data_IF_306241048655
#
_entry.id   IF_306241048655
#
_cell.length_a   1.000
_cell.length_b   1.000
_cell.length_c   1.000
_cell.angle_alpha   90.00
_cell.angle_beta   90.00
_cell.angle_gamma   90.00
#
_symmetry.space_group_name_H-M   'P 1'
#
loop_
_entity.id
_entity.type
_entity.pdbx_description
1 polymer ?
#
# COMPACT_ATOMS: atom_id res chain seq x y z
N UNK A 1 -31.41 10.01 -49.51
CA UNK A 1 -30.09 10.09 -49.27
C UNK A 1 -29.11 9.19 -49.56
N UNK A 2 -28.17 8.79 -50.56
CA UNK A 2 -27.33 7.77 -51.19
C UNK A 2 -27.08 7.02 -50.25
N UNK A 3 -27.18 5.45 -50.99
CA UNK A 3 -26.23 4.23 -50.91
C UNK A 3 -25.22 4.09 -51.72
N UNK A 4 -24.35 3.18 -50.74
CA UNK A 4 -23.03 3.01 -51.95
C UNK A 4 -22.00 2.93 -51.25
N UNK A 5 -21.09 2.47 -50.26
CA UNK A 5 -20.41 0.85 -50.28
C UNK A 5 -18.80 0.61 -51.25
N UNK A 6 -18.58 0.15 -50.67
CA UNK A 6 -17.41 -0.37 -50.97
C UNK A 6 -16.12 -0.31 -52.30
N UNK A 7 -15.55 0.71 -52.36
CA UNK A 7 -14.45 0.14 -54.02
C UNK A 7 -13.23 -0.47 -53.73
N UNK A 8 -13.09 -1.46 -54.39
CA UNK A 8 -12.11 -2.32 -54.08
C UNK A 8 -11.00 -1.65 -55.03
N UNK A 9 -9.78 -1.45 -53.88
CA UNK A 9 -8.18 -1.24 -55.19
C UNK A 9 -8.10 -2.59 -56.05
N UNK A 10 -8.09 -2.19 -57.45
CA UNK A 10 -7.70 -2.94 -58.42
C UNK A 10 -6.42 -2.37 -59.37
N UNK A 11 -5.11 -2.70 -58.95
CA UNK A 11 -4.55 -2.14 -60.16
C UNK A 11 -3.21 -3.27 -60.58
N UNK A 12 -3.88 -3.89 -61.95
CA UNK A 12 -3.09 -4.65 -62.36
C UNK A 12 -2.43 -3.72 -63.66
N UNK A 13 -0.97 -4.83 -63.75
CA UNK A 13 -0.78 -4.32 -65.62
C UNK A 13 0.96 -3.05 -65.15
N UNK A 14 1.82 -3.56 -65.52
CA UNK A 14 2.64 -4.19 -67.07
C UNK A 14 3.57 -4.98 -66.58
N UNK A 15 3.65 -6.05 -67.64
CA UNK A 15 4.07 -6.87 -68.42
C UNK A 15 5.78 -7.45 -68.24
N UNK A 16 6.01 -8.07 -67.84
CA UNK A 16 7.34 -9.18 -68.02
C UNK A 16 7.59 -8.92 -69.66
N UNK A 17 8.96 -9.50 -69.92
CA UNK A 17 9.05 -10.51 -70.84
C UNK A 17 10.49 -11.19 -70.18
N UNK A 18 10.40 -12.64 -70.96
CA UNK A 18 11.26 -13.88 -70.41
C UNK A 18 12.69 -14.08 -70.78
N UNK A 19 13.46 -15.01 -70.41
CA UNK A 19 14.40 -15.70 -71.30
C UNK A 19 15.79 -14.66 -70.39
N UNK A 20 16.26 -16.19 -70.07
CA UNK A 20 17.29 -17.28 -70.84
C UNK A 20 18.26 -17.60 -70.08
N UNK A 21 18.93 -19.03 -69.72
CA UNK A 21 19.70 -19.93 -68.82
C UNK A 21 20.72 -20.04 -69.87
N UNK A 22 22.50 -20.07 -68.71
CA UNK A 22 23.12 -21.12 -68.69
C UNK A 22 24.52 -20.73 -69.89
N UNK A 23 25.77 -20.54 -69.50
CA UNK A 23 26.73 -22.39 -69.07
C UNK A 23 27.83 -22.35 -68.20
N UNK A 24 28.44 -23.52 -68.08
CA UNK A 24 29.32 -23.94 -67.55
C UNK A 24 29.95 -23.88 -68.08
N UNK A 25 32.12 -24.09 -67.13
CA UNK A 25 33.21 -24.32 -68.28
C UNK A 25 34.49 -23.85 -68.09
N UNK A 26 35.59 -24.17 -67.93
CA UNK A 26 36.45 -25.16 -68.00
C UNK A 26 37.49 -25.08 -67.37
N UNK A 27 38.65 -25.98 -67.28
CA UNK A 27 40.14 -26.34 -66.88
C UNK A 27 41.40 -25.70 -67.59
N UNK A 28 42.48 -25.60 -66.86
CA UNK A 28 43.95 -25.68 -66.94
C UNK A 28 44.48 -26.25 -65.87
N UNK A 29 44.86 -27.62 -66.15
CA UNK A 29 46.51 -27.94 -66.97
C UNK A 29 48.06 -27.91 -66.72
N UNK A 30 48.55 -28.53 -65.78
CA UNK A 30 49.96 -28.81 -65.80
C UNK A 30 50.90 -27.77 -67.00
N UNK A 31 52.76 -27.74 -66.73
CA UNK A 31 53.48 -28.40 -66.14
C UNK A 31 54.36 -27.25 -66.72
N UNK A 32 56.20 -27.71 -66.11
CA UNK A 32 56.79 -28.21 -65.18
C UNK A 32 58.40 -27.49 -65.33
N UNK A 33 59.27 -27.88 -64.33
CA UNK A 33 60.91 -27.53 -64.08
C UNK A 33 61.32 -27.24 -63.13
N UNK A 34 62.06 -28.38 -62.01
CA UNK A 34 63.68 -28.80 -61.86
C UNK A 34 64.43 -27.92 -61.56
N UNK A 35 65.32 -28.03 -60.10
CA UNK A 35 65.57 -28.98 -59.05
C UNK A 35 66.92 -28.28 -58.67
N UNK A 36 67.79 -29.08 -57.72
CA UNK A 36 67.91 -30.48 -56.59
C UNK A 36 68.98 -29.71 -55.63
N UNK A 37 69.25 -30.76 -54.31
CA UNK A 37 68.63 -31.92 -53.29
C UNK A 37 69.54 -32.06 -51.96
N UNK A 38 68.65 -33.18 -51.23
CA UNK A 38 69.12 -34.14 -50.20
C UNK A 38 69.24 -34.00 -49.02
N UNK A 39 68.87 -34.97 -47.90
CA UNK A 39 68.16 -35.41 -46.62
C UNK A 39 68.74 -35.63 -45.39
N UNK A 40 68.49 -36.70 -44.43
CA UNK A 40 67.12 -37.24 -43.90
C UNK A 40 66.63 -36.81 -42.48
N UNK A 41 66.19 -37.37 -41.89
CA UNK A 41 65.55 -38.86 -41.31
C UNK A 41 64.77 -38.23 -40.07
N UNK A 42 63.89 -39.49 -39.85
CA UNK A 42 62.49 -39.76 -39.08
C UNK A 42 63.00 -40.08 -37.63
N UNK A 43 61.93 -40.23 -36.63
CA UNK A 43 60.70 -40.82 -36.92
C UNK A 43 59.45 -40.95 -35.71
N UNK A 44 58.66 -40.95 -36.48
CA UNK A 44 57.08 -41.05 -35.53
C UNK A 44 57.19 -41.71 -34.04
N UNK A 45 56.06 -41.19 -33.38
CA UNK A 45 55.82 -41.41 -32.10
C UNK A 45 54.05 -41.34 -31.98
N UNK A 46 53.48 -42.73 -31.67
CA UNK A 46 52.02 -42.68 -31.08
C UNK A 46 51.16 -42.05 -29.71
N UNK A 47 50.37 -41.14 -30.19
CA UNK A 47 49.31 -40.68 -29.39
C UNK A 47 48.26 -39.95 -29.97
N UNK A 48 47.56 -40.84 -30.78
CA UNK A 48 46.17 -39.92 -31.51
C UNK A 48 44.89 -40.85 -30.91
N UNK A 49 45.32 -40.86 -30.01
CA UNK A 49 43.67 -41.23 -28.76
C UNK A 49 43.46 -40.18 -27.73
N UNK A 50 44.25 -39.77 -27.37
CA UNK A 50 43.86 -38.88 -25.86
C UNK A 50 43.53 -37.35 -26.32
N UNK A 51 44.04 -36.94 -27.75
CA UNK A 51 43.47 -35.63 -27.76
C UNK A 51 41.79 -35.92 -28.42
N UNK A 52 40.88 -36.84 -28.43
CA UNK A 52 39.65 -36.49 -28.79
C UNK A 52 39.04 -36.56 -27.45
N UNK A 53 39.62 -37.43 -26.77
CA UNK A 53 38.59 -37.43 -25.03
C UNK A 53 38.82 -36.26 -24.65
N UNK A 54 40.07 -35.77 -24.63
CA UNK A 54 40.46 -34.02 -24.04
C UNK A 54 39.51 -32.98 -24.90
N UNK A 55 38.79 -33.14 -26.16
CA UNK A 55 38.23 -32.19 -26.78
C UNK A 55 37.12 -32.25 -26.23
N UNK A 56 36.42 -33.32 -26.22
CA UNK A 56 34.78 -33.41 -26.11
C UNK A 56 34.80 -33.24 -24.35
N UNK A 57 35.68 -33.49 -23.36
CA UNK A 57 35.38 -33.13 -22.30
C UNK A 57 35.53 -31.34 -21.82
N UNK A 58 36.38 -30.64 -23.06
CA UNK A 58 36.21 -29.04 -23.30
C UNK A 58 35.40 -28.73 -23.34
N UNK A 59 34.67 -29.28 -24.75
CA UNK A 59 33.31 -28.74 -25.04
C UNK A 59 31.78 -29.10 -23.67
N UNK A 60 31.82 -29.80 -23.52
CA UNK A 60 31.03 -30.56 -22.41
C UNK A 60 31.46 -29.25 -21.22
N UNK A 61 32.90 -29.10 -20.92
CA UNK A 61 32.76 -28.13 -19.78
C UNK A 61 32.40 -26.93 -19.97
N UNK A 62 32.14 -26.25 -21.51
CA UNK A 62 32.25 -25.08 -22.04
C UNK A 62 30.65 -25.08 -21.60
N UNK A 63 29.84 -26.15 -22.47
CA UNK A 63 28.40 -26.09 -22.66
C UNK A 63 27.80 -26.16 -21.17
N UNK A 64 28.33 -26.81 -19.99
CA UNK A 64 28.02 -26.95 -18.99
C UNK A 64 28.49 -25.57 -17.93
N UNK A 65 29.83 -24.68 -18.65
CA UNK A 65 29.61 -23.86 -17.75
C UNK A 65 29.13 -22.44 -18.78
N UNK A 66 28.49 -22.66 -19.72
CA UNK A 66 27.60 -21.90 -20.57
C UNK A 66 26.17 -21.57 -20.24
N UNK A 67 25.78 -22.81 -19.48
CA UNK A 67 24.28 -23.04 -18.97
C UNK A 67 24.35 -22.88 -17.54
N UNK A 68 25.85 -23.03 -16.72
CA UNK A 68 25.86 -22.15 -15.38
C UNK A 68 26.13 -20.60 -15.25
N UNK A 69 26.53 -20.11 -16.40
CA UNK A 69 26.88 -18.57 -16.82
C UNK A 69 25.32 -17.93 -17.11
N UNK A 70 24.49 -18.85 -18.31
CA UNK A 70 23.45 -18.30 -18.29
C UNK A 70 22.09 -18.11 -16.94
N UNK A 71 22.52 -19.03 -16.04
CA UNK A 71 21.64 -19.40 -14.97
C UNK A 71 21.91 -18.09 -13.84
N UNK A 72 23.45 -18.00 -13.80
CA UNK A 72 23.97 -17.05 -12.65
C UNK A 72 23.67 -15.79 -12.91
N UNK A 73 23.32 -15.03 -14.06
CA UNK A 73 23.56 -13.76 -14.95
C UNK A 73 21.34 -13.30 -14.27
N UNK A 74 20.89 -14.16 -14.52
CA UNK A 74 19.60 -13.94 -14.50
C UNK A 74 18.72 -14.00 -13.36
N UNK A 75 19.06 -14.41 -12.07
CA UNK A 75 18.84 -14.28 -10.81
C UNK A 75 19.03 -13.21 -9.95
N UNK A 76 20.04 -12.55 -10.73
CA UNK A 76 20.58 -11.24 -10.06
C UNK A 76 19.83 -10.24 -10.71
N UNK A 77 19.49 -10.23 -12.06
CA UNK A 77 18.48 -9.29 -13.04
C UNK A 77 17.14 -9.73 -12.68
N UNK A 78 16.44 -10.63 -12.40
CA UNK A 78 15.59 -10.83 -12.08
C UNK A 78 14.98 -9.74 -10.67
N UNK A 79 15.61 -10.52 -9.54
CA UNK A 79 15.32 -9.63 -8.08
C UNK A 79 15.51 -7.95 -8.26
N UNK A 80 16.93 -7.63 -9.51
CA UNK A 80 17.08 -6.26 -9.23
C UNK A 80 15.83 -5.70 -10.06
N UNK A 81 14.74 -6.05 -10.96
CA UNK A 81 14.16 -6.20 -11.16
C UNK A 81 12.31 -5.86 -10.87
N UNK A 82 12.47 -6.46 -10.19
CA UNK A 82 11.02 -6.86 -8.92
C UNK A 82 11.30 -5.50 -8.19
N UNK A 83 12.57 -5.46 -7.29
CA UNK A 83 13.41 -4.25 -6.30
C UNK A 83 13.29 -3.19 -7.02
N UNK A 84 13.29 -2.91 -8.22
CA UNK A 84 12.93 -1.97 -8.91
C UNK A 84 11.73 -1.13 -9.09
N UNK A 85 10.88 -2.17 -9.66
CA UNK A 85 9.83 -2.13 -9.68
C UNK A 85 9.12 -1.64 -8.39
N UNK A 86 9.13 -2.46 -6.96
CA UNK A 86 8.58 -2.19 -6.12
C UNK A 86 9.15 -1.20 -5.17
N UNK A 87 10.45 -0.15 -5.93
CA UNK A 87 10.64 0.65 -4.98
C UNK A 87 10.05 2.01 -6.03
N UNK A 88 10.26 1.77 -7.24
CA UNK A 88 9.15 3.20 -7.92
C UNK A 88 7.55 3.01 -7.34
N UNK A 89 6.99 1.90 -7.28
CA UNK A 89 5.54 1.60 -7.14
C UNK A 89 5.70 2.45 -5.37
N UNK A 90 6.73 2.33 -4.51
CA UNK A 90 6.72 2.98 -3.19
C UNK A 90 6.83 4.48 -3.08
N UNK A 91 7.58 4.86 -3.88
CA UNK A 91 7.31 6.79 -3.95
C UNK A 91 6.12 7.03 -4.67
N UNK A 92 5.25 6.44 -5.60
CA UNK A 92 3.70 6.73 -5.56
C UNK A 92 2.89 6.05 -4.47
N UNK A 93 3.02 5.04 -3.73
CA UNK A 93 2.63 4.27 -2.55
C UNK A 93 2.65 5.48 -1.55
N UNK A 94 4.13 6.16 -1.43
CA UNK A 94 4.22 6.80 -0.29
C UNK A 94 3.92 8.31 -0.27
N UNK A 95 3.55 8.96 -1.73
CA UNK A 95 3.03 10.10 -1.83
C UNK A 95 1.22 10.17 -1.45
N UNK A 96 0.99 9.21 -2.20
CA UNK A 96 -0.36 8.52 -1.92
C UNK A 96 -0.81 8.80 -0.50
N UNK A 97 -0.26 7.81 0.80
CA UNK A 97 -0.01 7.69 1.88
C UNK A 97 -0.11 9.05 2.75
N UNK A 98 0.78 9.93 2.09
CA UNK A 98 0.81 11.44 3.34
C UNK A 98 -0.30 12.03 2.06
N UNK A 99 -0.57 12.32 1.01
CA UNK A 99 -2.67 13.22 0.62
C UNK A 99 -3.16 12.42 1.37
N UNK A 100 -3.39 11.15 1.53
CA UNK A 100 -4.88 10.79 2.37
C UNK A 100 -4.31 11.06 3.88
N UNK A 101 -3.34 11.21 4.36
CA UNK A 101 -2.86 12.08 5.70
C UNK A 101 -2.88 13.52 5.83
N UNK A 102 -2.84 13.76 4.68
CA UNK A 102 -3.02 15.97 4.98
C UNK A 102 -4.57 15.56 4.64
N UNK A 103 -5.43 14.93 3.73
CA UNK A 103 -7.02 15.04 3.52
C UNK A 103 -7.57 14.72 4.75
N UNK A 104 -7.49 13.82 5.90
CA UNK A 104 -8.02 13.34 6.75
C UNK A 104 -7.50 14.46 8.03
N UNK A 105 -6.27 14.97 7.63
CA UNK A 105 -6.35 16.47 8.52
C UNK A 105 -6.99 16.96 8.32
N UNK A 106 -7.73 18.09 6.68
CA UNK A 106 -8.16 18.61 6.49
C UNK A 106 -9.56 18.58 6.79
N UNK A 107 -10.20 17.11 6.59
CA UNK A 107 -11.88 17.06 7.25
C UNK A 107 -12.30 17.86 8.64
N UNK A 108 -11.00 17.56 9.50
CA UNK A 108 -10.94 17.61 10.40
C UNK A 108 -10.28 18.88 11.25
N UNK A 109 -9.73 19.71 10.29
CA UNK A 109 -9.35 21.14 10.73
C UNK A 109 -10.32 21.96 11.26
N UNK A 110 -10.27 22.82 11.70
CA UNK A 110 -10.87 23.43 12.69
C UNK A 110 -11.37 25.11 11.90
N UNK A 111 -12.05 25.93 11.47
CA UNK A 111 -11.93 27.45 11.09
C UNK A 111 -11.82 27.12 9.30
N UNK A 112 -11.92 25.93 8.79
CA UNK A 112 -11.48 25.82 7.43
C UNK A 112 -13.30 26.34 6.89
N UNK A 113 -13.10 27.36 5.50
CA UNK A 113 -14.23 27.73 4.79
C UNK A 113 -14.57 26.70 3.74
N UNK A 114 -15.92 26.97 3.23
CA UNK A 114 -16.66 25.86 2.58
C UNK A 114 -15.09 26.10 0.89
N UNK A 115 -15.10 27.42 0.68
CA UNK A 115 -14.58 27.77 -0.82
C UNK A 115 -12.82 27.02 -0.49
N UNK A 116 -12.23 26.73 0.70
CA UNK A 116 -11.30 26.23 0.61
C UNK A 116 -11.06 24.77 1.01
N UNK A 117 -11.72 24.06 1.51
CA UNK A 117 -12.49 23.01 1.10
C UNK A 117 -12.58 22.40 0.05
N UNK A 118 -13.51 23.30 -1.09
CA UNK A 118 -13.33 22.71 -1.78
C UNK A 118 -12.30 23.19 -3.29
N UNK A 119 -11.28 23.85 -2.95
CA UNK A 119 -9.92 23.89 -3.69
C UNK A 119 -9.05 22.97 -3.64
N UNK A 120 -9.00 22.64 -1.71
CA UNK A 120 -7.82 21.18 -1.45
C UNK A 120 -8.38 20.02 -1.71
N UNK A 121 -9.70 19.92 -1.96
CA UNK A 121 -10.17 18.38 -2.38
C UNK A 121 -9.86 18.25 -4.07
N UNK A 122 -9.92 19.85 -4.69
CA UNK A 122 -9.91 19.70 -6.29
C UNK A 122 -8.26 19.41 -6.51
N UNK A 123 -7.65 20.43 -5.61
CA UNK A 123 -5.87 20.03 -5.34
C UNK A 123 -5.58 19.01 -5.20
N UNK A 124 -6.02 17.93 -3.92
CA UNK A 124 -5.58 16.53 -4.29
C UNK A 124 -6.19 15.74 -5.22
N UNK A 125 -7.52 15.83 -5.62
CA UNK A 125 -7.62 14.85 -6.78
C UNK A 125 -6.67 14.83 -7.96
N UNK A 126 -6.16 16.46 -8.09
CA UNK A 126 -5.43 16.68 -9.39
C UNK A 126 -3.51 15.79 -9.04
N UNK A 127 -3.41 15.83 -7.79
CA UNK A 127 -1.87 15.16 -6.69
C UNK A 127 -2.49 14.02 -7.41
N UNK A 128 -3.39 13.10 -6.81
CA UNK A 128 -3.76 11.82 -7.34
C UNK A 128 -3.70 11.06 -8.87
N UNK A 129 -3.98 12.47 -9.52
CA UNK A 129 -4.39 11.58 -11.10
C UNK A 129 -2.84 12.18 -11.67
N UNK A 130 -1.96 13.03 -11.10
CA UNK A 130 -1.12 12.99 -11.61
C UNK A 130 0.29 11.66 -10.81
N UNK A 131 -0.54 10.88 -9.67
CA UNK A 131 -0.05 9.57 -9.55
C UNK A 131 -0.19 8.34 -10.15
N UNK A 132 -1.34 8.80 -10.49
CA UNK A 132 -1.43 7.59 -11.71
C UNK A 132 -1.00 7.48 -12.90
N UNK A 133 -0.67 8.95 -13.31
CA UNK A 133 -0.14 8.85 -14.47
C UNK A 133 1.66 8.52 -14.45
N UNK A 134 1.67 8.64 -13.23
CA UNK A 134 3.73 8.14 -12.61
C UNK A 134 3.49 7.02 -12.74
N UNK A 135 2.55 6.47 -12.16
CA UNK A 135 2.24 4.56 -12.01
C UNK A 135 2.23 4.68 -13.49
N UNK A 136 1.30 4.63 -14.41
CA UNK A 136 0.88 4.28 -16.15
C UNK A 136 2.61 4.10 -16.84
N UNK A 137 3.42 4.80 -16.24
CA UNK A 137 4.86 4.89 -16.42
C UNK A 137 5.82 3.93 -16.22
N UNK A 138 5.22 3.39 -15.08
CA UNK A 138 6.04 2.54 -14.18
C UNK A 138 6.07 1.07 -15.06
N UNK A 139 7.20 0.50 -15.79
CA UNK A 139 7.13 -0.78 -16.30
C UNK A 139 6.82 -2.19 -15.64
N UNK A 140 5.91 -2.93 -14.94
CA UNK A 140 5.72 -4.02 -13.89
C UNK A 140 6.91 -5.62 -14.74
N UNK A 141 7.55 -6.59 -14.23
CA UNK A 141 7.93 -7.42 -14.63
C UNK A 141 6.31 -8.14 -15.12
N UNK A 142 6.89 -8.87 -16.32
CA UNK A 142 5.84 -9.65 -16.82
C UNK A 142 4.45 -10.27 -15.95
N UNK A 143 4.73 -10.96 -15.25
CA UNK A 143 4.11 -11.83 -14.09
C UNK A 143 3.24 -11.02 -13.78
N UNK A 144 3.47 -9.07 -13.33
CA UNK A 144 2.62 -8.02 -12.46
C UNK A 144 2.02 -7.26 -13.44
N UNK A 145 2.63 -7.43 -14.99
CA UNK A 145 1.75 -6.28 -15.65
C UNK A 145 -0.11 -6.67 -15.62
N UNK A 146 -0.54 -7.80 -15.68
CA UNK A 146 -2.16 -7.31 -15.05
C UNK A 146 -2.48 -7.41 -13.69
N UNK A 147 -1.68 -7.82 -12.66
CA UNK A 147 -1.50 -7.24 -11.20
C UNK A 147 -1.51 -5.19 -11.52
N UNK A 148 -0.54 -5.18 -12.04
CA UNK A 148 -0.34 -3.91 -12.03
C UNK A 148 -1.54 -2.76 -12.06
N UNK A 149 -2.46 -3.39 -13.40
CA UNK A 149 -3.62 -2.61 -13.54
C UNK A 149 -4.81 -2.20 -12.34
N UNK A 150 -4.47 -3.19 -11.67
CA UNK A 150 -5.77 -2.57 -10.13
C UNK A 150 -4.70 -1.76 -9.23
N UNK A 151 -3.42 -1.05 -9.31
CA UNK A 151 -2.73 -0.25 -8.63
C UNK A 151 -3.75 0.56 -9.64
N UNK A 152 -3.92 1.23 -10.90
CA UNK A 152 -4.10 1.94 -11.30
C UNK A 152 -5.34 2.31 -11.27
N UNK A 153 -6.28 1.14 -10.67
CA UNK A 153 -7.77 1.35 -10.92
C UNK A 153 -7.74 1.71 -9.33
N UNK A 154 -6.84 1.28 -8.12
CA UNK A 154 -7.20 2.00 -6.74
C UNK A 154 -6.62 3.83 -7.24
N UNK A 155 -5.90 4.06 -8.01
CA UNK A 155 -5.24 5.54 -7.44
C UNK A 155 -6.64 6.40 -8.87
N UNK A 156 -7.07 6.03 -9.25
CA UNK A 156 -8.01 6.46 -10.60
C UNK A 156 -9.21 6.90 -9.68
N UNK A 157 -9.78 5.46 -8.56
CA UNK A 157 -10.96 5.67 -7.68
C UNK A 157 -10.60 6.76 -6.68
N UNK A 158 -9.14 7.09 -6.34
CA UNK A 158 -8.82 7.86 -5.57
C UNK A 158 -8.74 9.28 -6.08
N UNK A 159 -8.79 9.86 -7.22
CA UNK A 159 -8.78 10.73 -7.92
C UNK A 159 -10.34 11.20 -7.64
N UNK A 160 -10.95 10.41 -8.51
CA UNK A 160 -12.63 10.35 -8.86
C UNK A 160 -12.74 10.63 -7.34
N UNK A 161 -12.73 9.97 -6.86
CA UNK A 161 -13.22 10.47 -5.32
C UNK A 161 -13.20 11.54 -5.00
N UNK A 162 -12.00 11.98 -4.81
CA UNK A 162 -11.38 13.31 -4.32
C UNK A 162 -11.97 14.52 -4.91
N UNK A 163 -12.37 14.26 -6.43
CA UNK A 163 -13.19 15.33 -7.43
C UNK A 163 -14.45 15.57 -7.07
N UNK A 164 -15.04 14.13 -6.71
CA UNK A 164 -16.50 14.30 -6.74
C UNK A 164 -17.04 14.82 -5.05
N UNK A 165 -16.20 14.53 -3.91
CA UNK A 165 -16.33 15.28 -2.92
C UNK A 165 -16.48 16.41 -3.04
N UNK A 166 -15.14 16.81 -3.97
CA UNK A 166 -15.19 18.76 -4.66
C UNK A 166 -16.24 19.30 -4.28
N UNK A 167 -16.88 18.28 -5.97
CA UNK A 167 -18.14 18.74 -6.40
C UNK A 167 -19.31 19.24 -5.66
N UNK A 168 -19.01 18.06 -4.80
CA UNK A 168 -20.68 18.30 -3.25
C UNK A 168 -20.31 19.24 -2.83
N UNK A 169 -18.88 19.40 -2.42
CA UNK A 169 -19.27 20.85 -1.59
C UNK A 169 -19.11 21.85 -2.52
N UNK A 170 -18.81 22.39 -3.66
CA UNK A 170 -19.45 23.33 -4.47
C UNK A 170 -20.76 23.57 -5.00
N UNK A 171 -21.64 22.57 -4.50
CA UNK A 171 -22.82 22.59 -5.04
C UNK A 171 -24.00 22.82 -3.53
N UNK A 172 -22.94 22.48 -2.36
CA UNK A 172 -23.68 22.52 -1.22
C UNK A 172 -24.27 24.07 -0.24
N UNK A 173 -25.74 24.33 -0.36
CA UNK A 173 -25.84 25.63 0.10
C UNK A 173 -26.04 25.77 1.64
N UNK A 174 -25.19 26.12 2.60
CA UNK A 174 -24.99 26.33 3.92
C UNK A 174 -26.54 27.10 4.62
N UNK A 175 -26.92 27.31 3.78
CA UNK A 175 -28.62 28.45 4.16
C UNK A 175 -29.87 27.60 4.45
N UNK A 176 -29.04 26.22 3.93
CA UNK A 176 -30.52 25.29 3.28
C UNK A 176 -30.11 24.03 4.22
N UNK A 177 -30.87 23.56 5.60
CA UNK A 177 -31.22 22.11 5.84
C UNK A 177 -30.83 21.05 5.16
N UNK A 178 -32.04 21.32 4.27
CA UNK A 178 -32.33 20.30 3.03
C UNK A 178 -30.92 19.90 2.23
N UNK A 179 -30.65 20.95 1.66
CA UNK A 179 -29.32 20.94 0.82
C UNK A 179 -28.12 20.52 2.18
N UNK A 180 -28.05 20.62 3.04
CA UNK A 180 -27.07 20.07 4.05
C UNK A 180 -27.39 18.68 4.48
N UNK A 181 -28.30 17.98 4.28
CA UNK A 181 -28.96 16.68 4.31
C UNK A 181 -28.52 15.70 3.15
N UNK A 182 -28.65 16.55 2.08
CA UNK A 182 -28.54 16.10 0.63
C UNK A 182 -26.98 16.32 0.35
N UNK A 183 -26.27 16.98 0.83
CA UNK A 183 -24.68 16.69 0.71
C UNK A 183 -23.74 16.34 2.01
N UNK A 184 -24.63 15.68 2.42
CA UNK A 184 -24.29 14.35 3.86
C UNK A 184 -24.10 13.33 3.04
N UNK A 185 -25.31 12.87 2.45
CA UNK A 185 -25.18 11.80 1.95
C UNK A 185 -24.64 11.84 0.49
N UNK A 186 -24.61 12.83 0.00
CA UNK A 186 -23.25 12.47 -1.01
C UNK A 186 -22.47 12.47 -0.81
N UNK A 187 -21.71 12.99 -0.22
CA UNK A 187 -20.24 13.36 0.46
C UNK A 187 -19.81 11.85 1.00
N UNK A 188 -21.05 11.17 1.81
CA UNK A 188 -20.89 9.94 2.16
C UNK A 188 -20.72 8.53 1.23
N UNK A 189 -21.41 8.76 -0.02
CA UNK A 189 -21.37 8.13 -1.00
C UNK A 189 -20.13 7.90 -1.99
N UNK A 190 -19.88 9.41 -2.00
CA UNK A 190 -18.42 9.59 -3.06
C UNK A 190 -17.01 9.12 -2.16
N UNK A 191 -17.17 9.25 -0.62
CA UNK A 191 -16.51 8.34 0.31
C UNK A 191 -16.26 6.87 0.09
N UNK A 192 -17.33 6.50 -0.76
CA UNK A 192 -17.28 5.12 -0.84
C UNK A 192 -16.12 4.65 -1.84
N UNK A 193 -15.93 5.80 -2.86
CA UNK A 193 -15.28 5.44 -3.73
C UNK A 193 -13.45 5.71 -3.04
N UNK A 194 -13.15 5.87 -1.93
CA UNK A 194 -11.91 6.08 -1.31
C UNK A 194 -11.91 4.52 -0.70
N UNK A 195 -13.11 4.27 -0.12
CA UNK A 195 -12.49 3.21 0.67
C UNK A 195 -12.48 1.87 -0.31
N UNK A 196 -13.23 2.21 -1.66
CA UNK A 196 -12.99 0.94 -2.48
C UNK A 196 -11.73 1.17 -3.09
N UNK A 197 -11.52 2.52 -3.00
CA UNK A 197 -9.20 2.34 -3.58
C UNK A 197 -8.59 1.30 -2.81
N UNK A 198 -8.80 1.89 -1.21
CA UNK A 198 -7.86 1.03 0.00
C UNK A 198 -8.04 -0.59 -0.52
N UNK A 199 -9.59 -1.12 -0.61
CA UNK A 199 -9.82 -2.02 -0.64
C UNK A 199 -9.00 -3.16 -2.27
N UNK A 200 -9.47 -2.18 -2.97
CA UNK A 200 -8.66 -2.31 -4.45
C UNK A 200 -6.57 -2.50 -4.40
N UNK A 201 -6.33 -1.62 -3.63
CA UNK A 201 -5.00 -1.69 -3.11
C UNK A 201 -4.60 -2.68 -2.59
N UNK A 202 -5.15 -2.75 -1.05
CA UNK A 202 -4.78 -4.32 -0.63
C UNK A 202 -4.86 -5.67 -0.96
N UNK A 203 -6.72 -5.45 -1.57
CA UNK A 203 -7.21 -7.45 -1.98
C UNK A 203 -6.54 -7.17 -3.81
N UNK A 204 -6.68 -6.64 -4.23
CA UNK A 204 -6.85 -6.81 -5.45
C UNK A 204 -4.65 -6.41 -6.72
N UNK A 205 -4.49 -5.54 -5.56
CA UNK A 205 -3.03 -5.35 -5.88
C UNK A 205 -1.72 -6.47 -5.23
N UNK A 206 -2.21 -5.23 -3.87
CA UNK A 206 -0.71 -6.01 -3.20
C UNK A 206 -0.65 -7.22 -2.70
N UNK A 207 -1.58 -8.26 -2.61
CA UNK A 207 -1.88 -9.26 -2.06
C UNK A 207 -1.37 -10.51 -2.92
N UNK A 208 -2.21 -9.90 -4.56
CA UNK A 208 -1.69 -10.91 -5.47
C UNK A 208 -0.42 -10.75 -5.96
N UNK A 209 0.27 -9.26 -5.76
CA UNK A 209 1.70 -8.97 -6.53
C UNK A 209 2.82 -9.79 -5.40
N UNK A 210 2.54 -9.84 -4.61
CA UNK A 210 3.23 -10.25 -2.83
C UNK A 210 3.13 -11.72 -3.43
N UNK A 211 1.81 -12.63 -3.29
CA UNK A 211 1.93 -14.14 -4.18
C UNK A 211 2.90 -14.17 -5.17
N UNK A 212 2.48 -13.79 -6.04
CA UNK A 212 3.41 -13.44 -7.48
C UNK A 212 4.89 -13.76 -7.20
N UNK A 213 5.11 -12.56 -6.15
CA UNK A 213 6.67 -12.44 -5.41
C UNK A 213 7.41 -13.71 -4.92
N UNK A 214 6.53 -14.49 -3.78
CA UNK A 214 6.48 -15.61 -3.83
C UNK A 214 6.79 -16.92 -4.53
N UNK A 215 6.11 -17.17 -5.52
CA UNK A 215 5.83 -17.99 -6.71
C UNK A 215 7.05 -17.67 -7.52
N UNK A 216 7.70 -16.37 -7.78
CA UNK A 216 8.75 -16.26 -8.23
C UNK A 216 10.61 -16.47 -7.52
N UNK A 217 9.84 -17.08 -6.01
CA UNK A 217 10.97 -17.16 -5.72
C UNK A 217 12.06 -16.04 -4.81
N UNK A 218 11.16 -14.95 -5.47
CA UNK A 218 11.62 -13.44 -5.09
C UNK A 218 11.81 -13.34 -3.16
N UNK A 219 12.57 -13.43 -2.87
CA UNK A 219 12.51 -12.71 -1.60
C UNK A 219 13.47 -11.37 -1.20
N UNK A 220 12.86 -10.81 0.12
CA UNK A 220 13.44 -9.32 0.44
C UNK A 220 13.13 -8.29 -0.55
N UNK A 221 12.55 -8.77 -1.08
CA UNK A 221 11.27 -7.44 -2.00
C UNK A 221 9.81 -7.37 -1.12
N UNK A 222 9.55 -6.30 -0.74
CA UNK A 222 8.55 -5.96 -0.43
C UNK A 222 7.32 -4.92 -1.35
N UNK A 223 6.24 -5.72 -1.56
CA UNK A 223 5.38 -4.52 -2.67
C UNK A 223 4.91 -3.51 -1.10
N UNK A 224 4.75 -2.01 -1.67
CA UNK A 224 4.41 -1.28 -0.76
C UNK A 224 2.91 -1.25 -0.01
N UNK A 225 2.50 -1.08 0.99
CA UNK A 225 1.28 -0.64 1.34
C UNK A 225 0.85 0.37 0.81
N UNK A 226 -0.35 1.21 0.52
CA UNK A 226 -0.93 2.32 0.18
C UNK A 226 -2.39 2.43 1.39
N UNK A 227 -2.69 3.54 2.64
CA UNK A 227 -4.35 3.30 2.63
C UNK A 227 -4.22 4.57 2.55
N UNK A 228 -5.33 5.33 1.81
CA UNK A 228 -6.00 6.69 1.84
C UNK A 228 -6.63 7.06 2.52
N UNK A 229 -7.41 6.12 3.29
CA UNK A 229 -8.70 5.97 4.32
C UNK A 229 -8.18 4.86 5.15
N UNK A 230 -7.65 5.27 6.50
CA UNK A 230 -7.13 4.45 7.44
C UNK A 230 -8.18 3.90 7.94
N UNK A 231 -9.44 4.94 8.43
CA UNK A 231 -10.28 4.95 8.98
C UNK A 231 -11.54 5.54 8.49
N UNK A 232 -12.48 4.01 8.02
CA UNK A 232 -13.91 5.03 7.10
C UNK A 232 -14.27 5.56 7.59
N UNK A 233 -14.23 5.59 9.40
CA UNK A 233 -15.46 6.57 9.84
C UNK A 233 -15.24 8.23 9.51
N UNK A 234 -14.36 8.35 8.94
CA UNK A 234 -13.37 9.78 8.53
C UNK A 234 -14.24 10.46 7.17
N UNK A 235 -15.00 9.07 6.71
CA UNK A 235 -15.39 9.63 4.96
C UNK A 235 -16.61 9.45 5.61
N UNK A 236 -17.25 8.58 6.62
CA UNK A 236 -19.19 8.44 7.06
C UNK A 236 -20.17 9.31 7.00
N UNK A 237 -21.04 8.80 6.61
CA UNK A 237 -22.38 10.30 6.60
C UNK A 237 -21.99 10.86 8.15
N UNK A 238 -22.34 10.38 9.00
CA UNK A 238 -22.10 11.30 10.60
C UNK A 238 -20.64 11.95 10.17
N UNK A 239 -19.36 11.91 10.17
CA UNK A 239 -18.55 12.81 10.27
C UNK A 239 -18.89 14.12 9.16
N UNK A 240 -19.38 13.28 8.01
CA UNK A 240 -19.35 14.66 7.30
C UNK A 240 -20.89 15.51 7.50
N UNK A 241 -21.23 14.91 8.27
CA UNK A 241 -22.45 15.96 8.72
C UNK A 241 -21.98 16.98 9.66
N UNK A 242 -21.42 16.53 10.52
CA UNK A 242 -20.95 17.46 11.64
C UNK A 242 -19.35 18.28 10.87
N UNK A 243 -18.79 17.95 9.85
CA UNK A 243 -18.09 18.66 8.76
C UNK A 243 -18.61 19.82 8.53
N UNK A 244 -20.18 19.41 8.26
CA UNK A 244 -21.06 20.84 6.75
C UNK A 244 -21.61 21.58 8.12
N UNK A 245 -22.01 20.74 9.15
CA UNK A 245 -22.33 22.05 10.34
C UNK A 245 -21.56 23.04 11.01
N UNK A 246 -20.08 22.07 10.91
CA UNK A 246 -18.66 23.07 11.16
C UNK A 246 -18.66 24.27 10.26
N UNK A 247 -18.74 23.90 8.80
CA UNK A 247 -18.54 24.75 7.52
C UNK A 247 -19.60 25.67 7.66
N UNK A 248 -20.79 25.44 7.93
CA UNK A 248 -22.21 26.51 8.03
C UNK A 248 -21.55 27.45 9.24
N UNK A 249 -21.32 27.12 9.91
CA UNK A 249 -21.22 27.87 11.52
C UNK A 249 -20.06 29.04 10.82
N UNK A 250 -18.99 28.17 10.32
CA UNK A 250 -17.66 29.02 10.28
C UNK A 250 -18.25 30.39 9.06
N UNK A 251 -19.16 29.80 7.93
CA UNK A 251 -19.51 30.55 6.95
C UNK A 251 -20.63 31.79 7.31
N UNK A 252 -21.69 31.09 8.46
CA UNK A 252 -22.33 31.95 9.00
C UNK A 252 -22.46 33.28 10.36
N UNK A 253 -21.26 33.23 10.64
CA UNK A 253 -20.60 33.61 12.01
C UNK A 253 -21.12 33.60 13.55
N UNK A 254 -21.05 32.16 13.47
CA UNK A 254 -21.81 31.80 15.13
C UNK A 254 -20.52 31.36 15.50
N UNK A 255 -20.79 31.47 17.03
CA UNK A 255 -19.45 31.08 17.97
C UNK A 255 -19.88 29.35 18.33
N UNK A 256 -19.21 28.35 18.03
CA UNK A 256 -19.61 26.91 18.40
C UNK A 256 -19.52 27.11 20.07
N UNK A 257 -21.25 26.18 20.31
CA UNK A 257 -21.44 26.04 21.89
C UNK A 257 -21.89 24.74 21.75
N UNK A 258 -21.30 24.02 22.74
CA UNK A 258 -21.34 22.38 23.06
C UNK A 258 -20.34 22.32 23.86
N UNK A 259 -20.07 21.17 24.55
CA UNK A 259 -18.78 20.43 25.38
C UNK A 259 -18.01 19.50 24.07
N UNK A 260 -17.01 19.78 25.21
CA UNK A 260 -15.65 18.91 24.70
C UNK A 260 -15.17 17.78 25.46
N UNK A 261 -15.18 16.61 25.18
CA UNK A 261 -14.82 15.64 26.21
C UNK A 261 -14.41 13.92 25.63
N UNK A 262 -13.56 13.13 26.09
CA UNK A 262 -13.26 12.37 26.06
C UNK A 262 -13.77 11.24 27.09
N UNK A 263 -14.14 9.66 27.32
CA UNK A 263 -14.56 8.84 28.35
C UNK A 263 -13.83 7.50 28.08
N UNK A 264 -13.10 7.59 29.32
CA UNK A 264 -12.70 5.46 29.01
C UNK A 264 -13.92 4.79 29.55
N UNK A 265 -14.84 4.30 28.97
CA UNK A 265 -15.63 3.51 29.57
C UNK A 265 -14.78 2.21 30.25
N UNK A 266 -13.77 1.64 29.52
CA UNK A 266 -13.27 0.15 30.07
C UNK A 266 -12.56 -0.89 29.50
N UNK A 267 -11.18 -1.40 29.75
CA UNK A 267 -10.60 -1.71 29.40
C UNK A 267 -10.87 -3.55 29.42
N UNK A 268 -10.80 -3.87 28.40
CA UNK A 268 -10.97 -5.48 27.98
C UNK A 268 -9.47 -6.04 28.08
N UNK A 269 -9.21 -6.96 28.40
CA UNK A 269 -7.89 -8.09 28.19
C UNK A 269 -8.22 -9.33 27.47
N UNK A 270 -7.23 -9.79 26.34
CA UNK A 270 -6.88 -10.65 25.36
C UNK A 270 -5.64 -11.49 25.93
N UNK A 271 -5.57 -12.67 25.83
CA UNK A 271 -7.19 -13.91 25.19
C UNK A 271 -8.18 -14.13 26.81
N UNK A 272 -9.35 -14.25 25.81
CA UNK A 272 -10.00 -14.21 27.33
C UNK A 272 -11.30 -13.40 27.53
N UNK A 273 -10.75 -12.52 26.52
CA UNK A 273 -11.99 -11.58 26.96
C UNK A 273 -12.83 -10.87 28.20
N UNK A 274 -11.71 -10.77 28.88
CA UNK A 274 -11.91 -10.70 30.41
C UNK A 274 -11.65 -8.97 30.66
N UNK A 275 -13.02 -8.67 31.21
CA UNK A 275 -13.24 -7.41 31.82
C UNK A 275 -12.26 -6.75 32.91
N UNK A 276 -11.40 -5.88 32.88
CA UNK A 276 -10.84 -5.20 33.95
C UNK A 276 -11.66 -4.68 34.85
N UNK A 277 -11.74 -4.85 36.56
CA UNK A 277 -12.34 -3.85 37.40
C UNK A 277 -11.45 -3.35 38.18
N UNK A 278 -12.10 -1.96 37.55
CA UNK A 278 -11.50 -0.99 38.79
C UNK A 278 -11.44 -1.14 40.59
N UNK A 279 -12.40 -1.55 41.17
CA UNK A 279 -12.48 -2.34 42.21
C UNK A 279 -12.32 -3.76 43.07
N UNK A 280 -11.96 -4.68 42.11
CA UNK A 280 -11.44 -5.64 42.44
C UNK A 280 -10.42 -6.01 41.62
N UNK A 281 -9.59 -7.11 41.74
CA UNK A 281 -8.49 -7.41 41.30
C UNK A 281 -8.61 -8.36 40.04
N UNK A 282 -7.92 -8.46 38.99
CA UNK A 282 -8.62 -9.41 37.89
C UNK A 282 -7.22 -10.29 37.43
N UNK A 283 -7.59 -11.61 37.53
CA UNK A 283 -6.33 -12.57 37.06
C UNK A 283 -6.13 -12.50 35.22
N UNK A 284 -5.07 -12.21 34.68
CA UNK A 284 -5.11 -11.72 32.84
C UNK A 284 -3.99 -13.17 32.93
N UNK A 285 -4.59 -13.72 31.81
CA UNK A 285 -3.77 -14.99 31.06
C UNK A 285 -2.88 -14.45 30.05
N UNK A 286 -1.64 -14.28 30.41
CA UNK A 286 -0.16 -13.67 29.59
C UNK A 286 -0.16 -15.00 28.60
N UNK A 287 0.07 -14.65 26.95
CA UNK A 287 0.26 -15.43 25.74
C UNK A 287 1.30 -14.18 25.12
N UNK A 288 2.08 -14.99 23.64
CA UNK A 288 1.97 -14.37 22.77
C UNK A 288 0.97 -12.66 22.30
N UNK A 289 -0.36 -13.41 22.15
CA UNK A 289 -1.45 -12.52 21.89
C UNK A 289 -1.98 -11.47 22.77
N UNK A 290 -1.36 -11.56 23.84
CA UNK A 290 -1.79 -10.13 25.07
C UNK A 290 -1.84 -9.20 24.58
N UNK A 291 -3.39 -9.01 24.78
CA UNK A 291 -3.34 -7.56 24.45
C UNK A 291 -4.98 -6.61 25.02
N UNK A 292 -4.39 -5.51 25.29
CA UNK A 292 -5.32 -4.95 26.36
C UNK A 292 -6.64 -3.80 25.30
N UNK A 293 -7.77 -4.14 25.48
CA UNK A 293 -8.77 -3.18 24.45
C UNK A 293 -9.17 -2.31 25.72
N UNK A 294 -9.29 -1.48 24.80
CA UNK A 294 -9.49 0.08 26.07
C UNK A 294 -10.96 1.06 25.10
N UNK A 295 -11.87 0.50 25.73
CA UNK A 295 -13.26 1.03 24.87
C UNK A 295 -13.04 2.52 25.15
N UNK A 296 -13.15 3.75 24.20
CA UNK A 296 -13.00 5.27 24.26
C UNK A 296 -13.89 6.05 23.68
N UNK A 297 -14.99 6.42 24.21
CA UNK A 297 -15.72 7.25 23.80
C UNK A 297 -16.26 8.75 23.67
N UNK A 298 -16.71 9.75 22.60
CA UNK A 298 -16.74 10.97 22.90
C UNK A 298 -17.84 11.53 23.66
N UNK A 299 -17.16 12.06 24.58
CA UNK A 299 -18.37 12.33 25.80
C UNK A 299 -19.16 13.41 24.88
N UNK A 300 -18.40 13.99 24.57
CA UNK A 300 -18.65 15.72 24.05
C UNK A 300 -20.16 16.08 23.19
N UNK A 301 -20.49 16.92 22.64
CA UNK A 301 -20.87 17.19 21.48
C UNK A 301 -20.12 17.61 20.17
N UNK A 302 -18.70 17.86 20.24
CA UNK A 302 -17.86 18.00 19.31
C UNK A 302 -17.16 16.89 18.65
N UNK A 303 -17.14 16.64 17.50
CA UNK A 303 -16.14 15.88 16.70
C UNK A 303 -14.53 15.90 17.25
N UNK A 304 -13.77 14.64 18.16
CA UNK A 304 -12.66 15.01 18.89
C UNK A 304 -11.37 14.29 17.73
N UNK A 305 -10.34 15.05 17.67
CA UNK A 305 -9.77 14.21 16.74
C UNK A 305 -8.04 14.48 17.54
N UNK A 306 -7.16 13.40 16.91
CA UNK A 306 -5.51 13.01 17.34
C UNK A 306 -5.79 12.63 19.08
N UNK A 307 -7.17 11.67 19.00
CA UNK A 307 -7.28 12.07 20.46
C UNK A 307 -5.94 10.90 21.32
N UNK A 308 -5.23 10.99 21.79
CA UNK A 308 -4.32 10.65 22.95
C UNK A 308 -4.47 9.12 23.70
N UNK A 309 -4.52 8.11 23.53
CA UNK A 309 -4.43 6.78 25.05
C UNK A 309 -3.10 6.08 25.16
N UNK A 310 -3.00 6.54 26.18
CA UNK A 310 -1.89 6.04 26.94
C UNK A 310 -2.27 4.81 27.68
N UNK A 311 -1.87 3.53 27.68
CA UNK A 311 -1.74 2.50 28.61
C UNK A 311 -0.52 2.10 29.16
N UNK A 312 -0.12 2.05 30.53
CA UNK A 312 1.06 1.88 31.47
C UNK A 312 0.75 0.64 32.21
N UNK A 313 1.76 -0.15 32.23
CA UNK A 313 1.55 -1.29 33.33
C UNK A 313 2.61 -1.37 33.52
N UNK A 314 2.66 -1.14 35.33
CA UNK A 314 3.69 -1.02 36.28
C UNK A 314 3.32 -2.45 37.07
N UNK A 315 4.48 -3.25 37.50
CA UNK A 315 5.17 -4.52 37.78
C UNK A 315 6.08 -4.68 38.83
N UNK A 316 6.41 -4.35 40.30
CA UNK A 316 7.50 -4.16 40.75
C UNK A 316 7.66 -2.90 40.44
N UNK A 317 9.78 -2.60 40.38
CA UNK A 317 10.36 -1.42 39.56
C UNK A 317 10.35 -1.34 38.03
N UNK A 318 9.23 -2.32 37.64
CA UNK A 318 9.50 -1.71 35.67
C UNK A 318 8.31 -0.87 35.59
N UNK A 319 8.20 -0.76 34.53
CA UNK A 319 7.14 0.40 33.83
C UNK A 319 6.82 0.11 32.61
N UNK A 320 5.87 -0.40 31.57
CA UNK A 320 5.97 -0.57 30.19
C UNK A 320 4.83 0.56 29.88
N UNK A 321 4.87 1.23 28.88
CA UNK A 321 4.37 2.16 27.97
C UNK A 321 3.77 2.09 26.81
N UNK A 322 2.66 1.84 26.26
CA UNK A 322 2.23 1.98 24.84
C UNK A 322 1.15 3.25 24.59
N UNK A 323 1.83 3.89 23.69
CA UNK A 323 0.88 5.07 22.94
C UNK A 323 0.25 4.53 21.56
N UNK A 324 -1.36 4.86 22.03
CA UNK A 324 -2.28 4.68 20.47
C UNK A 324 -3.30 5.97 20.28
N UNK A 325 -3.24 6.49 19.18
CA UNK A 325 -4.09 7.93 18.68
C UNK A 325 -5.18 7.19 17.58
N UNK A 326 -6.44 7.90 18.45
CA UNK A 326 -7.73 7.60 17.98
C UNK A 326 -7.46 9.03 16.72
N UNK A 327 -7.42 8.74 15.66
CA UNK A 327 -7.46 10.02 14.48
C UNK A 327 -8.95 10.84 14.61
N UNK A 328 -9.85 10.45 14.54
CA UNK A 328 -11.29 10.65 14.72
C UNK A 328 -12.40 10.30 15.40
N UNK A 329 -12.47 10.72 15.95
CA UNK A 329 -13.96 10.16 17.02
C UNK A 329 -14.64 11.23 17.31
N UNK A 330 -16.37 10.66 16.65
CA UNK A 330 -17.63 11.26 16.38
C UNK A 330 -18.11 11.50 17.73
N UNK A 331 -18.83 12.87 18.25
CA UNK A 331 -19.73 12.68 19.49
C UNK A 331 -20.76 11.62 19.64
N UNK A 332 -20.60 10.91 20.92
CA UNK A 332 -20.86 9.61 21.39
C UNK A 332 -20.75 8.63 20.45
N UNK A 333 -19.40 8.69 19.83
CA UNK A 333 -19.00 7.26 19.82
C UNK A 333 -18.03 6.71 20.33
N UNK A 334 -18.17 5.84 20.68
CA UNK A 334 -17.03 4.73 20.92
C UNK A 334 -16.08 4.11 19.94
N UNK A 335 -15.15 4.32 20.29
CA UNK A 335 -13.84 3.57 19.65
C UNK A 335 -13.15 2.80 20.65
N UNK A 336 -12.87 1.60 19.85
CA UNK A 336 -12.12 0.50 20.66
C UNK A 336 -10.28 0.36 20.05
N UNK A 337 -9.51 0.79 21.17
CA UNK A 337 -8.14 1.40 21.01
C UNK A 337 -7.48 -0.37 21.33
N UNK A 338 -6.53 -0.99 20.78
CA UNK A 338 -5.93 -2.05 21.16
C UNK A 338 -4.65 -1.91 21.40
N UNK A 339 -3.87 -2.37 22.08
CA UNK A 339 -2.59 -2.35 23.10
C UNK A 339 -2.07 -3.85 22.56
N UNK A 340 -1.28 -3.84 22.10
CA UNK A 340 -0.70 -5.14 21.70
C UNK A 340 1.45 -5.24 21.89
N UNK A 341 1.57 -6.15 22.12
CA UNK A 341 3.39 -6.88 21.61
C UNK A 341 3.78 -6.03 23.03
N UNK A 342 3.77 -6.74 24.47
CA UNK A 342 3.72 -6.42 25.82
C UNK A 342 5.23 -7.62 25.38
N UNK A 343 6.34 -7.17 26.20
CA UNK A 343 6.79 -7.84 27.18
C UNK A 343 7.15 -7.66 28.48
N UNK A 344 6.52 -9.05 29.15
CA UNK A 344 6.32 -8.59 30.51
C UNK A 344 7.16 -9.08 31.50
N UNK A 345 8.23 -8.52 31.93
CA UNK A 345 9.06 -9.18 32.93
C UNK A 345 8.73 -10.20 33.99
N UNK A 346 9.71 -11.04 34.66
CA UNK A 346 8.81 -11.84 35.29
C UNK A 346 8.68 -11.90 36.45
N UNK A 347 8.67 -10.23 37.37
CA UNK A 347 8.32 -9.68 38.39
C UNK A 347 7.01 -9.56 37.96
N UNK A 348 6.36 -9.54 36.81
CA UNK A 348 5.21 -9.19 36.61
C UNK A 348 4.00 -10.52 36.99
N UNK A 349 4.53 -11.67 36.93
CA UNK A 349 3.66 -12.80 37.01
C UNK A 349 3.66 -13.19 38.56
N UNK A 350 2.35 -13.85 38.76
CA UNK A 350 2.37 -13.79 40.69
C UNK A 350 1.99 -12.72 41.37
N UNK A 351 3.00 -11.70 40.97
CA UNK A 351 2.47 -10.36 41.71
C UNK A 351 1.51 -9.68 41.62
N UNK A 352 1.07 -8.47 42.33
CA UNK A 352 0.33 -7.74 42.51
C UNK A 352 0.65 -6.73 41.10
N UNK A 353 0.18 -6.51 40.07
CA UNK A 353 0.36 -5.63 38.95
C UNK A 353 -0.70 -4.21 39.10
N UNK A 354 -0.17 -3.38 38.33
CA UNK A 354 -1.34 -2.40 37.92
C UNK A 354 -1.06 -2.12 36.39
N UNK A 355 -2.39 -1.83 35.48
CA UNK A 355 -2.36 -1.37 34.35
C UNK A 355 -2.97 0.16 34.20
N UNK A 356 -2.64 0.74 34.00
CA UNK A 356 -3.43 2.65 33.88
C UNK A 356 -3.51 2.85 32.63
N UNK A 357 -4.86 2.82 32.16
CA UNK A 357 -5.29 3.71 31.00
C UNK A 357 -5.60 5.12 31.08
N UNK A 358 -5.40 6.26 30.09
CA UNK A 358 -5.19 7.37 30.31
C UNK A 358 -5.35 8.22 28.92
N UNK A 359 -6.62 8.47 28.77
CA UNK A 359 -6.93 9.12 27.95
C UNK A 359 -6.23 10.78 27.68
N UNK A 360 -5.72 11.08 26.89
CA UNK A 360 -5.40 12.45 27.00
C UNK A 360 -6.37 13.50 26.58
N UNK A 361 -6.77 14.54 27.34
CA UNK A 361 -7.54 15.54 27.33
C UNK A 361 -7.55 16.44 25.86
N UNK A 362 -8.61 16.16 25.55
CA UNK A 362 -8.78 17.04 24.05
C UNK A 362 -9.02 18.69 24.34
N UNK A 363 -9.20 19.29 23.08
CA UNK A 363 -8.93 20.68 23.53
C UNK A 363 -10.06 21.21 23.34
N UNK A 364 -10.65 22.23 24.87
CA UNK A 364 -11.62 22.70 25.29
C UNK A 364 -12.62 21.86 26.30
N UNK A 365 -12.18 20.71 26.45
CA UNK A 365 -12.52 19.61 27.38
C UNK A 365 -12.31 20.00 28.86
N UNK A 366 -13.64 20.16 29.96
CA UNK A 366 -13.33 20.83 31.43
C UNK A 366 -13.52 19.55 32.36
N UNK A 367 -14.40 18.35 31.78
CA UNK A 367 -14.38 16.73 32.88
C UNK A 367 -12.88 16.05 32.60
N UNK A 368 -11.91 15.92 32.94
CA UNK A 368 -11.08 14.84 32.78
C UNK A 368 -10.87 13.95 33.70
N UNK A 369 -12.20 13.86 34.83
CA UNK A 369 -12.15 12.89 35.77
C UNK A 369 -12.51 11.55 35.41
N UNK A 370 -12.81 11.43 33.74
CA UNK A 370 -13.66 10.17 33.09
C UNK A 370 -12.97 9.84 32.27
N UNK A 371 -11.34 10.50 32.24
CA UNK A 371 -10.44 10.25 31.10
C UNK A 371 -9.50 8.79 31.27
N UNK A 372 -9.19 8.52 32.95
CA UNK A 372 -8.46 7.83 33.33
C UNK A 372 -9.08 6.47 34.41
N UNK A 373 -8.29 5.49 34.03
CA UNK A 373 -8.95 4.62 34.98
C UNK A 373 -7.90 3.35 35.43
N UNK A 374 -7.50 2.66 36.40
CA UNK A 374 -6.19 2.31 36.84
C UNK A 374 -6.75 0.54 37.50
N UNK A 375 -6.52 -0.29 37.20
CA UNK A 375 -7.00 -1.62 37.56
C UNK A 375 -5.76 -2.20 38.10
N UNK A 376 -6.44 -2.98 39.21
CA UNK A 376 -5.14 -3.95 39.78
C UNK A 376 -5.66 -5.61 38.88
N UNK A 377 -4.08 -5.91 38.48
CA UNK A 377 -4.34 -7.34 37.51
C UNK A 377 -3.41 -8.05 38.59
N UNK A 378 -2.90 -9.47 38.18
CA UNK A 378 -2.41 -10.48 38.54
C UNK A 378 -2.11 -11.05 37.29
N UNK A 379 -0.97 -10.95 36.95
CA UNK A 379 -0.40 -11.64 35.75
C UNK A 379 -0.41 -13.21 35.52
N UNK A 380 -1.10 -14.06 34.96
CA UNK A 380 -0.68 -15.86 35.21
C UNK A 380 -0.41 -16.09 33.69
N UNK A 381 0.19 -17.31 33.47
CA UNK A 381 1.34 -18.14 32.30
C UNK A 381 -0.18 -18.55 32.16
N UNK A 382 -0.97 -18.73 30.27
CA UNK A 382 -1.96 -19.61 29.91
C UNK A 382 -1.86 -20.15 29.86
#
# INVERSE_FOLDING_TARGET
MTEYDDERIEFDFFDEPETQEAPQRRRRVRRPASGPPRPPSAPTGLVPLARLVGLIAIAIAIVVAFVFWVGACQGKSTHDQYASYAAKVRTVAGSSNSLGSEFASELVASGLKQSELESKLQQDAQQEQQEYDQALQIQPPGPLRAIHAQLLDALELRAKGLAALGDVVSQWNPKSDSSTATATNGLASEGELLIASDVVWDELYRLPATQQLKTQGITGVVIPASSFVPNTELVSARSFGVLLEHLKGATTGGTPTGLHGSQLLGVVANPGNTQLSTSTATTVNVSTALSFVAGVEDSGDFQETGVVVHLTITAGATTIKRTQTIQLISPKQTTNVTFSGFNLPSSAFGNKATVKVDVAPVPGENNLTNNTATYTVFFTLG
#
